data_IF_031351995170
#
_entry.id   IF_031351995170
#
_cell.length_a   1.000
_cell.length_b   1.000
_cell.length_c   1.000
_cell.angle_alpha   90.00
_cell.angle_beta   90.00
_cell.angle_gamma   90.00
#
_symmetry.space_group_name_H-M   'P 1'
#
loop_
_entity.id
_entity.type
_entity.pdbx_description
1 polymer ?
#
# COMPACT_ATOMS: atom_id res chain seq x y z
N UNK A 1 -79.61 5.65 -35.45
CA UNK A 1 -79.19 5.35 -33.94
C UNK A 1 -77.88 4.90 -33.80
N UNK A 2 -76.79 6.04 -34.27
CA UNK A 2 -75.89 5.56 -33.70
C UNK A 2 -75.13 5.36 -32.47
N UNK A 3 -74.23 3.98 -32.14
CA UNK A 3 -73.47 3.52 -31.11
C UNK A 3 -71.95 4.43 -31.29
N UNK A 4 -71.99 5.38 -30.56
CA UNK A 4 -70.34 6.01 -30.78
C UNK A 4 -69.51 4.56 -29.82
N UNK A 5 -68.53 4.31 -30.67
CA UNK A 5 -67.56 3.54 -30.12
C UNK A 5 -66.23 4.82 -29.76
N UNK A 6 -65.97 5.30 -28.40
CA UNK A 6 -64.84 6.36 -27.98
C UNK A 6 -63.70 5.99 -28.19
N UNK A 7 -63.34 6.07 -29.04
CA UNK A 7 -61.55 5.85 -28.90
C UNK A 7 -61.39 6.98 -28.01
N UNK A 8 -60.28 6.44 -26.69
CA UNK A 8 -59.37 7.04 -25.66
C UNK A 8 -57.93 7.57 -26.45
N UNK A 9 -57.81 8.94 -26.23
CA UNK A 9 -56.43 9.50 -27.05
C UNK A 9 -55.37 8.85 -26.78
N UNK A 10 -54.41 8.71 -27.36
CA UNK A 10 -52.89 7.67 -27.29
C UNK A 10 -51.80 8.71 -27.00
N UNK A 11 -52.25 8.63 -25.36
CA UNK A 11 -51.40 9.85 -24.95
C UNK A 11 -49.80 9.74 -25.57
N UNK A 12 -49.28 10.72 -26.10
CA UNK A 12 -48.16 11.22 -26.95
C UNK A 12 -47.02 10.71 -25.64
N UNK A 13 -46.35 9.30 -25.85
CA UNK A 13 -45.18 8.96 -25.41
C UNK A 13 -43.83 9.26 -26.23
N UNK A 14 -42.93 10.70 -25.15
CA UNK A 14 -42.41 10.90 -25.90
C UNK A 14 -40.74 10.12 -25.42
N UNK A 15 -40.17 9.72 -26.56
CA UNK A 15 -39.15 8.81 -26.44
C UNK A 15 -37.62 9.89 -26.94
N UNK A 16 -37.13 9.65 -26.17
CA UNK A 16 -35.50 10.01 -25.87
C UNK A 16 -34.54 9.12 -25.76
N UNK A 17 -33.68 9.32 -26.72
CA UNK A 17 -32.72 7.89 -26.58
C UNK A 17 -31.32 8.43 -26.43
N UNK A 18 -30.61 7.70 -25.51
CA UNK A 18 -29.26 8.41 -24.84
C UNK A 18 -28.02 6.60 -24.96
N UNK A 19 -27.40 7.20 -25.68
CA UNK A 19 -26.29 6.46 -26.35
C UNK A 19 -25.55 6.62 -24.74
N UNK A 20 -24.04 5.84 -25.09
CA UNK A 20 -23.38 5.80 -24.03
C UNK A 20 -22.77 6.38 -23.16
N UNK A 21 -23.18 8.17 -23.79
CA UNK A 21 -23.06 9.09 -23.03
C UNK A 21 -24.41 10.21 -23.54
N UNK A 22 -25.33 11.09 -22.45
CA UNK A 22 -26.34 11.51 -22.77
C UNK A 22 -26.39 12.65 -23.06
N UNK A 23 -26.77 12.61 -24.77
CA UNK A 23 -26.81 13.28 -25.49
C UNK A 23 -28.18 12.84 -27.16
N UNK A 24 -28.76 13.37 -27.41
CA UNK A 24 -29.68 12.91 -28.25
C UNK A 24 -29.62 13.66 -30.03
N UNK A 25 -30.29 13.67 -30.92
CA UNK A 25 -30.23 14.58 -32.35
C UNK A 25 -31.06 15.46 -32.34
N UNK A 26 -30.26 16.71 -33.15
CA UNK A 26 -30.56 17.97 -33.33
C UNK A 26 -30.55 19.41 -32.18
N UNK A 27 -30.02 18.86 -31.01
CA UNK A 27 -29.58 19.74 -29.93
C UNK A 27 -28.46 20.51 -29.84
N UNK A 28 -28.69 22.06 -29.42
CA UNK A 28 -27.50 22.38 -28.95
C UNK A 28 -26.89 22.36 -28.02
N UNK A 29 -25.62 21.45 -27.97
CA UNK A 29 -24.92 20.51 -26.94
C UNK A 29 -25.48 21.09 -25.45
N UNK A 30 -25.93 20.75 -24.62
CA UNK A 30 -25.74 21.81 -23.34
C UNK A 30 -27.17 21.30 -22.68
N UNK A 31 -28.14 20.41 -23.29
CA UNK A 31 -29.30 20.20 -22.28
C UNK A 31 -29.65 18.30 -22.24
N UNK A 32 -30.04 18.08 -20.80
CA UNK A 32 -30.01 16.80 -20.93
C UNK A 32 -31.62 16.49 -20.93
N UNK A 33 -31.95 15.17 -21.30
CA UNK A 33 -33.29 14.89 -21.68
C UNK A 33 -34.13 14.71 -20.60
N UNK A 34 -34.39 14.94 -19.62
CA UNK A 34 -34.62 15.45 -18.34
C UNK A 34 -35.00 17.01 -18.71
N UNK A 35 -34.74 17.49 -19.23
CA UNK A 35 -35.24 19.12 -19.07
C UNK A 35 -35.84 19.74 -20.34
N UNK A 36 -35.87 18.96 -21.58
CA UNK A 36 -36.57 18.99 -22.95
C UNK A 36 -38.02 18.67 -22.62
N UNK A 37 -38.06 17.04 -21.91
CA UNK A 37 -39.24 17.33 -21.74
C UNK A 37 -40.16 17.26 -20.43
N UNK A 38 -40.98 18.42 -20.34
CA UNK A 38 -41.88 18.67 -19.46
C UNK A 38 -41.77 17.84 -17.79
N UNK A 39 -41.98 18.53 -16.74
CA UNK A 39 -41.53 17.14 -15.57
C UNK A 39 -42.66 16.37 -14.99
N UNK A 40 -44.04 17.28 -15.43
CA UNK A 40 -45.17 16.42 -15.72
C UNK A 40 -45.65 15.59 -16.78
N UNK A 41 -44.52 15.48 -17.79
CA UNK A 41 -45.11 14.55 -18.93
C UNK A 41 -44.24 13.23 -18.87
N UNK A 42 -44.85 12.17 -19.30
CA UNK A 42 -44.41 10.62 -19.16
C UNK A 42 -42.94 10.77 -20.21
N UNK A 43 -41.89 9.95 -19.42
CA UNK A 43 -40.68 10.12 -20.55
C UNK A 43 -39.69 8.68 -20.34
N UNK A 44 -39.39 8.66 -21.69
CA UNK A 44 -39.09 7.11 -22.17
C UNK A 44 -37.82 7.34 -22.35
N UNK A 45 -36.70 6.82 -21.58
CA UNK A 45 -35.06 7.00 -22.08
C UNK A 45 -34.52 5.66 -21.96
N UNK A 46 -34.25 5.59 -23.52
CA UNK A 46 -32.95 4.15 -23.82
C UNK A 46 -31.90 4.62 -24.14
N UNK A 47 -31.07 3.63 -23.24
CA UNK A 47 -30.19 3.53 -23.61
C UNK A 47 -29.30 2.05 -23.73
N UNK A 48 -27.98 1.92 -24.30
CA UNK A 48 -27.53 0.74 -24.30
C UNK A 48 -26.57 0.71 -23.32
N UNK A 49 -26.31 1.47 -22.29
CA UNK A 49 -25.69 0.96 -21.04
C UNK A 49 -26.40 0.77 -19.82
N UNK A 50 -26.01 -0.80 -20.08
CA UNK A 50 -26.66 -1.58 -19.12
C UNK A 50 -26.16 -0.88 -17.89
N UNK A 51 -24.92 -0.66 -17.43
CA UNK A 51 -24.57 -0.31 -16.28
C UNK A 51 -25.38 1.10 -15.54
N UNK A 52 -25.83 2.01 -16.38
CA UNK A 52 -26.81 2.78 -16.09
C UNK A 52 -28.05 2.95 -15.77
N UNK A 53 -28.78 1.70 -16.67
CA UNK A 53 -30.04 1.61 -16.78
C UNK A 53 -30.49 0.64 -14.89
N UNK A 54 -29.34 -0.18 -14.90
CA UNK A 54 -29.29 -1.23 -14.01
C UNK A 54 -29.13 0.02 -12.54
N UNK A 55 -28.07 0.57 -12.94
CA UNK A 55 -27.60 1.27 -11.64
C UNK A 55 -28.62 2.44 -11.30
N UNK A 56 -29.27 2.83 -12.15
CA UNK A 56 -30.87 3.58 -11.71
C UNK A 56 -31.88 2.81 -11.36
N UNK A 57 -31.90 1.75 -11.69
CA UNK A 57 -33.14 1.45 -11.13
C UNK A 57 -33.22 0.15 -10.34
N UNK A 58 -32.21 -0.54 -10.51
CA UNK A 58 -31.92 -1.91 -9.10
C UNK A 58 -31.01 -1.66 -8.41
N UNK A 59 -29.96 -0.81 -8.95
CA UNK A 59 -28.56 -0.11 -7.50
C UNK A 59 -29.18 0.87 -6.65
N UNK A 60 -29.82 1.60 -7.49
CA UNK A 60 -29.46 3.36 -6.75
C UNK A 60 -29.83 3.53 -5.26
N UNK A 61 -31.01 2.80 -5.26
CA UNK A 61 -31.91 2.70 -3.58
C UNK A 61 -30.75 1.91 -2.27
N UNK A 62 -30.00 0.92 -2.83
CA UNK A 62 -29.15 0.63 -2.03
C UNK A 62 -27.71 1.19 -1.88
N UNK A 63 -27.29 2.11 -2.95
CA UNK A 63 -26.13 2.53 -2.84
C UNK A 63 -26.35 4.02 -2.16
N UNK A 64 -27.14 4.45 -2.12
CA UNK A 64 -27.98 5.30 -1.33
C UNK A 64 -28.00 5.06 0.20
N UNK A 65 -28.42 3.83 0.44
CA UNK A 65 -28.32 3.43 1.84
C UNK A 65 -27.08 3.34 2.65
N UNK A 66 -26.10 2.96 1.65
CA UNK A 66 -24.61 2.78 1.63
C UNK A 66 -24.14 4.02 1.57
N UNK A 67 -24.92 5.51 1.62
CA UNK A 67 -23.99 6.61 1.67
C UNK A 67 -23.23 6.67 -0.14
N UNK A 68 -23.08 5.75 -0.95
CA UNK A 68 -22.45 6.09 -2.22
C UNK A 68 -21.05 5.75 -1.99
N UNK A 69 -20.51 5.23 -1.10
CA UNK A 69 -19.27 4.57 -1.10
C UNK A 69 -19.00 3.28 -1.58
N UNK A 70 -17.94 3.56 -2.29
CA UNK A 70 -17.17 2.83 -3.22
C UNK A 70 -17.94 2.67 -4.59
N UNK A 71 -18.66 3.81 -4.54
CA UNK A 71 -20.28 3.37 -6.06
C UNK A 71 -18.60 3.89 -7.09
N UNK A 72 -17.74 3.47 -8.44
CA UNK A 72 -17.60 4.24 -9.63
C UNK A 72 -18.56 5.19 -9.71
N UNK A 73 -18.59 6.29 -10.39
CA UNK A 73 -19.19 7.68 -11.16
C UNK A 73 -20.31 8.18 -10.34
N UNK A 74 -20.17 7.76 -8.58
CA UNK A 74 -21.28 7.97 -7.85
C UNK A 74 -21.57 9.46 -7.80
N UNK A 75 -20.99 10.31 -8.17
CA UNK A 75 -21.67 12.07 -8.73
C UNK A 75 -22.83 11.81 -9.89
N UNK A 76 -22.21 11.63 -10.57
CA UNK A 76 -23.20 11.66 -12.04
C UNK A 76 -24.26 10.70 -11.66
N UNK A 77 -24.25 9.51 -11.35
CA UNK A 77 -25.56 9.01 -10.66
C UNK A 77 -26.39 9.52 -9.69
N UNK A 78 -25.51 10.44 -8.73
CA UNK A 78 -26.78 10.68 -7.79
C UNK A 78 -27.15 11.99 -8.40
N UNK A 79 -26.25 13.13 -9.72
CA UNK A 79 -27.17 14.11 -10.13
C UNK A 79 -28.18 13.58 -11.24
N UNK A 80 -28.06 12.17 -12.10
CA UNK A 80 -29.28 12.02 -12.81
C UNK A 80 -30.25 11.23 -11.63
N UNK A 81 -29.83 10.71 -10.53
CA UNK A 81 -31.02 10.37 -9.55
C UNK A 81 -31.62 11.75 -8.86
N UNK A 82 -31.43 12.60 -8.83
CA UNK A 82 -32.00 13.68 -8.74
C UNK A 82 -32.38 14.70 -9.28
N UNK A 83 -32.20 14.59 -10.69
CA UNK A 83 -32.96 15.26 -11.44
C UNK A 83 -34.42 14.11 -11.70
N UNK A 84 -34.41 12.85 -12.00
CA UNK A 84 -35.16 11.96 -12.29
C UNK A 84 -36.64 12.03 -10.89
N UNK A 85 -36.03 12.66 -9.97
CA UNK A 85 -36.92 12.67 -8.63
C UNK A 85 -37.39 13.91 -8.71
N UNK A 86 -37.22 14.96 -9.41
CA UNK A 86 -37.86 16.52 -9.57
C UNK A 86 -39.04 15.90 -10.35
N UNK A 87 -39.12 15.06 -11.52
CA UNK A 87 -39.99 14.64 -12.11
C UNK A 87 -41.48 14.45 -11.15
N UNK A 88 -42.86 14.76 -11.85
CA UNK A 88 -43.79 14.44 -10.99
C UNK A 88 -44.78 13.46 -12.06
N UNK A 89 -44.25 13.17 -13.32
CA UNK A 89 -44.64 11.51 -14.52
C UNK A 89 -43.67 11.06 -14.41
N UNK A 90 -43.77 9.73 -14.74
CA UNK A 90 -43.11 8.70 -14.95
C UNK A 90 -42.35 8.79 -15.74
N UNK A 91 -41.03 8.26 -15.47
CA UNK A 91 -39.81 8.17 -15.96
C UNK A 91 -39.36 6.44 -16.35
N UNK A 92 -39.93 6.18 -17.56
CA UNK A 92 -38.94 4.95 -18.04
C UNK A 92 -37.98 4.75 -18.66
N UNK A 93 -36.70 3.85 -17.89
CA UNK A 93 -35.58 3.35 -18.64
C UNK A 93 -35.63 1.96 -18.94
N UNK A 94 -35.33 2.20 -20.51
CA UNK A 94 -34.86 0.90 -21.28
C UNK A 94 -33.71 0.70 -21.77
N UNK A 95 -32.86 -0.40 -21.14
CA UNK A 95 -31.95 -1.19 -21.90
C UNK A 95 -32.10 -1.31 -23.17
N UNK A 96 -31.03 -1.20 -24.20
CA UNK A 96 -31.16 -2.01 -25.79
C UNK A 96 -29.72 -2.15 -25.69
N UNK A 97 -29.52 -3.30 -26.73
CA UNK A 97 -28.44 -3.69 -27.05
C UNK A 97 -27.42 -2.71 -27.89
N UNK A 98 -26.32 -2.23 -27.94
CA UNK A 98 -25.60 -1.30 -28.48
C UNK A 98 -25.40 -1.72 -29.87
N UNK A 99 -25.10 -0.97 -31.25
CA UNK A 99 -24.95 -1.24 -32.61
C UNK A 99 -25.63 -2.59 -33.38
N UNK A 100 -26.75 -2.36 -32.90
CA UNK A 100 -27.97 -3.41 -33.33
C UNK A 100 -29.56 -3.17 -34.38
N UNK A 101 -28.61 -1.78 -35.05
CA UNK A 101 -29.06 -1.26 -36.25
C UNK A 101 -30.89 -0.18 -35.39
N UNK A 102 -30.80 0.44 -34.02
CA UNK A 102 -31.59 1.15 -33.51
C UNK A 102 -30.96 2.35 -33.81
N UNK A 103 -32.15 3.04 -34.95
CA UNK A 103 -31.55 4.40 -35.23
C UNK A 103 -31.46 5.54 -34.23
N UNK A 104 -32.20 6.07 -33.27
CA UNK A 104 -32.66 6.81 -32.18
C UNK A 104 -30.71 6.77 -31.32
N UNK A 105 -30.60 5.05 -31.06
CA UNK A 105 -29.73 4.73 -30.38
C UNK A 105 -28.06 4.95 -31.24
N UNK A 106 -27.84 4.62 -32.30
CA UNK A 106 -26.81 4.89 -33.37
C UNK A 106 -26.70 6.47 -33.65
N UNK A 107 -27.37 7.06 -33.75
CA UNK A 107 -27.45 8.77 -34.26
C UNK A 107 -27.06 9.27 -32.18
N UNK A 108 -27.82 8.57 -31.24
CA UNK A 108 -26.72 9.24 -30.10
C UNK A 108 -25.55 8.82 -29.92
N UNK A 109 -25.28 7.66 -30.17
CA UNK A 109 -23.50 6.94 -29.95
C UNK A 109 -22.66 7.69 -31.28
N UNK A 110 -23.31 8.41 -32.35
CA UNK A 110 -22.62 9.01 -33.29
C UNK A 110 -22.35 10.58 -32.69
N UNK A 111 -23.07 11.34 -32.07
CA UNK A 111 -22.91 12.27 -31.57
C UNK A 111 -22.62 12.08 -30.45
N UNK A 112 -22.25 11.24 -28.84
CA UNK A 112 -21.25 11.13 -28.20
C UNK A 112 -20.36 11.23 -28.84
N UNK A 113 -20.06 10.36 -29.93
CA UNK A 113 -18.59 10.08 -30.64
C UNK A 113 -17.92 11.64 -31.07
N UNK A 114 -18.97 12.27 -31.54
CA UNK A 114 -18.63 13.88 -32.19
C UNK A 114 -18.31 14.67 -30.82
N UNK A 115 -18.87 15.11 -29.40
CA UNK A 115 -18.88 15.57 -28.65
C UNK A 115 -17.62 15.31 -27.83
N UNK A 116 -17.01 13.82 -28.04
CA UNK A 116 -15.78 13.14 -27.70
C UNK A 116 -14.72 14.25 -28.43
N UNK A 117 -14.72 14.09 -29.62
CA UNK A 117 -13.23 14.65 -30.06
C UNK A 117 -14.08 16.46 -30.83
N UNK A 118 -14.83 16.74 -29.90
CA UNK A 118 -14.76 18.46 -29.57
C UNK A 118 -13.80 18.76 -28.20
N UNK A 119 -12.76 20.02 -28.68
CA UNK A 119 -12.26 20.92 -27.49
C UNK A 119 -13.15 21.06 -26.33
N UNK A 120 -12.88 20.75 -25.17
CA UNK A 120 -13.21 21.05 -23.93
C UNK A 120 -13.50 22.68 -23.90
N UNK A 121 -14.64 23.22 -24.38
CA UNK A 121 -14.66 24.15 -23.99
C UNK A 121 -15.78 24.41 -22.40
N UNK A 122 -15.30 25.56 -21.38
CA UNK A 122 -15.71 25.82 -20.60
C UNK A 122 -17.01 25.90 -20.82
N UNK A 123 -18.10 25.39 -20.51
CA UNK A 123 -19.34 25.33 -20.31
C UNK A 123 -19.67 25.61 -19.13
N UNK A 124 -20.19 26.81 -19.27
CA UNK A 124 -21.36 27.12 -17.80
C UNK A 124 -21.71 25.93 -17.06
N UNK A 125 -21.15 26.13 -15.96
CA UNK A 125 -22.01 24.73 -14.85
C UNK A 125 -23.18 24.57 -14.85
N UNK A 126 -23.82 24.06 -15.52
CA UNK A 126 -25.69 23.68 -15.05
C UNK A 126 -25.72 23.47 -13.88
N UNK A 127 -26.73 24.43 -13.48
CA UNK A 127 -27.76 24.06 -12.14
C UNK A 127 -27.14 23.02 -11.69
N UNK A 128 -26.60 22.70 -10.41
CA UNK A 128 -26.61 21.90 -9.67
C UNK A 128 -27.86 20.90 -9.61
N UNK A 129 -27.62 19.88 -9.22
CA UNK A 129 -28.78 18.87 -9.19
C UNK A 129 -29.54 19.37 -7.74
N UNK A 130 -31.18 19.75 -7.12
CA UNK A 130 -31.47 20.09 -6.32
C UNK A 130 -30.97 18.81 -5.46
N UNK A 131 -29.82 18.80 -4.49
CA UNK A 131 -29.72 17.89 -3.61
C UNK A 131 -30.68 17.28 -2.83
N UNK A 132 -31.72 18.20 -2.15
CA UNK A 132 -32.70 17.92 -1.19
C UNK A 132 -33.51 16.39 -1.54
N UNK A 133 -33.45 16.10 -2.80
CA UNK A 133 -34.02 14.45 -3.34
C UNK A 133 -32.92 13.71 -3.03
N UNK A 134 -31.95 13.67 -2.81
CA UNK A 134 -30.57 12.62 -2.45
C UNK A 134 -30.69 12.51 -0.67
N UNK A 135 -30.85 11.38 -0.63
CA UNK A 135 -30.44 10.29 0.66
C UNK A 135 -29.34 11.14 1.02
N UNK A 136 -28.68 11.98 2.44
CA UNK A 136 -27.41 12.47 2.60
C UNK A 136 -26.89 11.21 3.95
N UNK A 137 -25.28 11.06 3.56
CA UNK A 137 -24.99 10.02 4.67
C UNK A 137 -25.36 8.57 4.26
N UNK A 138 -24.82 8.05 5.18
CA UNK A 138 -24.98 6.08 4.97
C UNK A 138 -25.98 6.05 6.55
N UNK A 139 -26.98 5.26 5.69
CA UNK A 139 -27.58 4.26 7.02
C UNK A 139 -26.98 3.33 7.99
N UNK A 140 -27.03 3.32 9.22
CA UNK A 140 -26.26 3.03 10.29
C UNK A 140 -26.72 1.55 9.76
N UNK A 141 -27.70 1.26 9.61
CA UNK A 141 -28.37 0.01 9.48
C UNK A 141 -27.39 -1.14 8.18
N UNK A 142 -27.29 -0.39 7.14
CA UNK A 142 -27.14 -1.04 5.54
C UNK A 142 -25.33 -0.62 5.50
N UNK A 143 -24.87 -0.21 6.63
CA UNK A 143 -23.23 0.45 6.67
C UNK A 143 -22.51 -0.76 7.59
N UNK A 144 -21.06 -1.34 6.74
CA UNK A 144 -20.36 -2.11 7.41
C UNK A 144 -19.24 -1.40 8.07
N UNK A 145 -18.35 -1.91 9.49
CA UNK A 145 -17.53 -0.75 9.44
C UNK A 145 -16.21 -0.82 8.24
N UNK A 146 -16.14 -1.80 7.37
CA UNK A 146 -15.80 -1.91 6.40
C UNK A 146 -15.52 -0.75 5.59
N UNK A 147 -17.09 -0.71 5.19
CA UNK A 147 -17.75 0.59 4.29
C UNK A 147 -17.47 1.86 4.77
N UNK A 148 -17.34 2.16 5.86
CA UNK A 148 -17.49 3.23 7.06
C UNK A 148 -15.96 3.37 7.00
N UNK A 149 -15.14 2.74 7.19
CA UNK A 149 -13.83 2.86 7.26
C UNK A 149 -13.49 3.00 6.02
N UNK A 150 -13.97 2.75 5.14
CA UNK A 150 -13.20 3.27 3.25
C UNK A 150 -14.18 4.41 3.19
N UNK A 151 -15.48 4.91 3.40
CA UNK A 151 -15.84 6.26 3.33
C UNK A 151 -14.99 7.51 3.92
N UNK A 152 -14.46 6.86 5.15
CA UNK A 152 -13.85 7.79 5.68
C UNK A 152 -12.39 8.02 5.27
N UNK A 153 -11.92 6.97 4.94
CA UNK A 153 -10.43 6.89 3.84
C UNK A 153 -10.69 7.64 2.86
N UNK A 154 -11.58 7.60 2.11
CA UNK A 154 -11.81 8.26 0.91
C UNK A 154 -12.08 10.15 0.76
N UNK A 155 -12.27 10.16 1.70
CA UNK A 155 -12.89 11.45 2.54
C UNK A 155 -11.26 12.25 3.49
N UNK A 156 -10.63 11.39 3.84
CA UNK A 156 -9.46 11.87 4.48
C UNK A 156 -8.63 12.53 3.21
N UNK A 157 -7.96 13.58 3.20
CA UNK A 157 -7.60 14.31 1.84
C UNK A 157 -6.26 13.61 2.29
N UNK A 158 -5.23 12.82 1.58
CA UNK A 158 -3.98 12.36 1.86
C UNK A 158 -3.17 13.74 2.56
N UNK A 159 -2.47 13.75 4.28
CA UNK A 159 -2.63 13.73 4.41
C UNK A 159 -0.97 14.24 3.99
N UNK A 160 -0.08 15.48 3.84
CA UNK A 160 1.20 15.61 2.99
C UNK A 160 2.34 15.06 4.54
N UNK A 161 2.78 14.12 4.26
CA UNK A 161 3.45 13.45 5.14
C UNK A 161 4.70 13.50 4.58
N UNK A 162 5.25 14.91 4.04
CA UNK A 162 6.88 15.44 3.86
C UNK A 162 7.43 14.18 3.75
N UNK A 163 7.77 13.60 5.29
CA UNK A 163 9.18 13.32 5.92
C UNK A 163 9.19 11.49 5.60
N UNK A 164 7.69 11.22 5.36
CA UNK A 164 7.45 9.47 4.63
C UNK A 164 8.12 9.46 3.56
N UNK A 165 7.46 10.96 2.39
CA UNK A 165 7.99 10.87 0.89
C UNK A 165 9.52 10.82 0.76
N UNK A 166 10.14 11.81 1.97
CA UNK A 166 11.71 11.54 1.71
C UNK A 166 12.06 10.57 2.05
N UNK A 167 11.70 10.03 3.04
CA UNK A 167 12.40 8.56 3.42
C UNK A 167 11.98 7.44 2.58
N UNK A 168 11.10 7.51 1.98
CA UNK A 168 10.84 6.47 0.64
C UNK A 168 11.70 6.73 -0.37
N UNK A 169 11.84 8.12 -0.91
CA UNK A 169 12.59 8.17 -2.14
C UNK A 169 14.23 8.17 -1.89
N UNK A 170 14.90 8.32 -0.29
CA UNK A 170 15.87 7.89 -0.21
C UNK A 170 16.04 6.11 -0.09
N UNK A 171 14.65 5.52 0.06
CA UNK A 171 15.25 3.63 0.41
C UNK A 171 15.00 3.47 -1.48
N UNK A 172 14.40 4.33 -1.98
CA UNK A 172 14.31 3.84 -3.68
C UNK A 172 15.60 3.90 -3.99
N UNK A 173 16.62 5.28 -3.95
CA UNK A 173 17.53 5.76 -4.56
C UNK A 173 18.77 4.62 -3.82
N UNK A 174 18.89 4.00 -3.10
CA UNK A 174 19.53 3.39 -2.49
C UNK A 174 19.45 2.07 -2.83
N UNK A 175 18.15 1.68 -3.21
CA UNK A 175 17.93 0.47 -3.83
C UNK A 175 18.41 0.41 -5.26
N UNK A 176 18.47 1.49 -5.85
CA UNK A 176 18.93 1.55 -7.60
C UNK A 176 20.27 1.78 -7.61
N UNK A 177 20.89 2.08 -6.09
CA UNK A 177 21.88 2.38 -6.00
C UNK A 177 22.86 0.68 -6.10
N UNK A 178 22.22 -0.24 -5.13
CA UNK A 178 22.31 -1.24 -4.60
C UNK A 178 22.49 -2.88 -5.63
N UNK A 179 21.06 -2.67 -6.64
CA UNK A 179 20.77 -3.03 -7.49
C UNK A 179 20.35 -2.85 -8.78
N UNK A 180 20.74 -1.51 -9.24
CA UNK A 180 20.86 -1.27 -10.35
C UNK A 180 18.86 -1.33 -10.55
N UNK A 181 18.17 -1.44 -9.91
CA UNK A 181 16.73 -1.55 -9.88
C UNK A 181 15.94 -0.84 -8.83
N UNK A 182 15.09 0.33 -9.10
CA UNK A 182 14.01 1.00 -8.13
C UNK A 182 12.97 0.54 -8.03
N UNK A 183 12.44 -0.05 -6.71
CA UNK A 183 11.50 -0.95 -5.97
C UNK A 183 10.68 0.79 -6.63
N UNK A 184 8.58 0.46 -6.91
CA UNK A 184 7.88 1.12 -6.24
C UNK A 184 7.44 1.31 -4.71
N UNK A 185 7.68 2.93 -4.76
CA UNK A 185 7.06 2.42 -2.91
C UNK A 185 6.37 2.11 -2.72
N UNK A 186 5.21 1.29 -3.10
CA UNK A 186 4.14 0.33 -2.96
C UNK A 186 4.67 -0.70 -2.60
N UNK A 187 5.76 -1.18 -3.71
CA UNK A 187 6.20 -2.70 -3.35
C UNK A 187 7.27 -2.59 -2.08
N UNK A 188 7.81 -1.48 -1.57
CA UNK A 188 8.07 -1.23 -0.43
C UNK A 188 7.12 -1.50 0.42
N UNK A 189 6.56 -0.48 0.57
CA UNK A 189 5.43 -0.74 2.04
C UNK A 189 4.60 -2.70 2.05
N UNK A 190 4.66 -2.94 0.57
CA UNK A 190 3.86 -4.30 0.60
C UNK A 190 4.68 -5.20 0.92
N UNK A 191 6.24 -5.13 0.62
CA UNK A 191 6.80 -6.31 1.15
C UNK A 191 7.07 -6.26 2.74
N UNK A 192 7.12 -4.94 3.22
CA UNK A 192 6.97 -4.74 4.40
C UNK A 192 6.03 -5.66 5.32
N UNK A 193 5.14 -6.05 4.89
CA UNK A 193 3.95 -6.90 5.41
C UNK A 193 4.05 -8.02 5.20
N UNK A 194 5.09 -8.44 4.57
CA UNK A 194 5.42 -10.41 4.13
C UNK A 194 6.39 -10.91 5.10
N UNK A 195 6.36 -12.29 4.98
CA UNK A 195 7.25 -13.01 5.70
C UNK A 195 8.86 -12.32 4.58
N UNK A 196 9.86 -12.38 5.35
CA UNK A 196 10.66 -13.00 6.84
C UNK A 196 10.59 -11.92 7.97
N UNK A 197 9.81 -10.77 7.77
CA UNK A 197 9.95 -9.79 8.97
C UNK A 197 8.85 -9.80 9.75
N UNK A 198 9.00 -10.22 11.35
CA UNK A 198 8.37 -10.36 12.41
C UNK A 198 7.80 -8.95 12.43
N UNK A 199 6.79 -8.56 12.97
CA UNK A 199 5.42 -7.52 13.53
C UNK A 199 6.57 -6.64 14.33
N UNK A 200 7.27 -6.85 15.39
CA UNK A 200 8.39 -5.93 16.04
C UNK A 200 9.21 -4.95 14.82
N UNK A 201 10.25 -5.66 13.98
CA UNK A 201 10.68 -5.17 13.45
C UNK A 201 9.75 -4.34 12.11
N UNK A 202 8.66 -4.58 11.98
CA UNK A 202 7.98 -4.55 10.67
C UNK A 202 7.42 -2.86 11.42
N UNK A 203 7.23 -2.82 12.77
CA UNK A 203 6.87 -1.38 13.36
C UNK A 203 7.62 -0.62 13.52
N UNK A 204 8.89 -1.24 13.54
CA UNK A 204 10.17 -0.47 13.97
C UNK A 204 10.00 0.25 12.31
N UNK A 205 10.55 -0.64 11.35
CA UNK A 205 10.99 0.24 9.99
C UNK A 205 9.71 0.86 9.44
N UNK A 206 8.59 0.69 10.00
CA UNK A 206 7.60 1.35 9.30
C UNK A 206 7.48 2.58 10.64
N UNK A 207 7.82 2.95 11.32
CA UNK A 207 8.30 4.10 11.94
C UNK A 207 8.88 4.73 11.45
N UNK A 208 10.55 4.34 11.19
CA UNK A 208 11.40 4.96 10.61
C UNK A 208 11.38 5.52 9.66
N UNK A 209 10.20 5.07 8.32
CA UNK A 209 9.76 5.80 7.35
C UNK A 209 8.59 6.78 7.42
N UNK A 210 8.57 6.70 8.60
CA UNK A 210 6.88 7.90 8.98
C UNK A 210 8.16 9.06 9.85
N UNK A 211 9.31 9.01 9.94
CA UNK A 211 9.75 9.76 11.36
C UNK A 211 9.10 9.80 12.67
N UNK A 212 8.73 8.97 12.66
CA UNK A 212 7.79 8.56 14.51
C UNK A 212 8.15 8.51 15.21
N UNK A 213 9.73 8.00 15.69
CA UNK A 213 10.58 7.89 16.69
C UNK A 213 10.38 9.43 17.60
N UNK A 214 11.11 8.73 18.57
CA UNK A 214 11.73 10.16 19.41
C UNK A 214 12.82 10.54 19.64
N UNK A 215 13.92 10.94 18.43
CA UNK A 215 14.67 11.34 18.31
C UNK A 215 15.14 12.80 18.34
N UNK A 216 16.30 13.34 18.10
CA UNK A 216 16.75 14.50 17.85
C UNK A 216 15.58 15.91 18.52
N UNK A 217 15.43 16.25 17.21
CA UNK A 217 14.19 17.60 17.49
C UNK A 217 13.17 17.02 18.39
N UNK A 218 12.67 16.01 18.32
CA UNK A 218 11.56 15.73 19.73
C UNK A 218 12.15 16.17 20.98
N UNK A 219 13.63 15.75 21.47
CA UNK A 219 14.17 15.79 22.61
C UNK A 219 14.23 17.50 22.75
N UNK A 220 14.65 18.41 21.56
CA UNK A 220 14.83 19.34 21.72
C UNK A 220 13.58 20.83 22.22
N UNK A 221 12.73 20.14 22.67
CA UNK A 221 11.70 20.89 22.82
C UNK A 221 11.12 20.34 24.01
N UNK A 222 11.78 19.80 24.59
CA UNK A 222 11.24 18.82 25.99
C UNK A 222 12.27 19.56 27.25
N UNK A 223 11.68 20.15 27.89
CA UNK A 223 12.49 20.61 29.36
C UNK A 223 13.19 19.74 30.44
N UNK A 224 14.54 20.09 30.59
CA UNK A 224 15.30 19.04 30.83
C UNK A 224 16.15 17.50 30.57
N UNK A 225 15.73 17.40 29.38
CA UNK A 225 16.00 16.55 28.35
C UNK A 225 16.83 16.86 27.12
N UNK A 226 16.71 18.31 26.54
CA UNK A 226 17.32 18.82 25.40
C UNK A 226 18.82 18.30 24.96
N UNK A 227 19.54 17.88 26.07
CA UNK A 227 20.75 17.06 25.47
C UNK A 227 20.20 16.06 24.79
N UNK A 228 19.17 14.93 24.92
CA UNK A 228 19.31 13.91 24.10
C UNK A 228 18.94 14.01 22.57
N UNK A 229 18.97 15.55 22.19
CA UNK A 229 18.98 16.09 20.90
C UNK A 229 19.95 15.58 19.83
N UNK A 230 21.21 15.54 20.78
CA UNK A 230 22.26 15.55 20.06
C UNK A 230 23.13 13.88 20.24
N UNK A 231 23.61 13.58 19.77
CA UNK A 231 24.57 12.06 20.09
C UNK A 231 25.73 12.19 20.72
N UNK A 232 25.62 11.79 22.06
CA UNK A 232 26.60 11.88 23.03
C UNK A 232 28.40 11.11 22.52
N UNK A 233 28.24 10.35 21.55
CA UNK A 233 29.42 9.80 20.93
C UNK A 233 30.44 10.62 19.83
N UNK A 234 28.90 11.45 19.39
CA UNK A 234 30.28 12.50 18.47
C UNK A 234 29.37 13.84 17.84
N UNK A 235 28.37 14.33 18.90
CA UNK A 235 28.11 15.74 18.95
C UNK A 235 26.97 15.79 17.69
N UNK A 236 26.80 15.11 16.83
CA UNK A 236 25.97 15.23 15.46
C UNK A 236 24.07 15.22 16.46
N UNK A 237 23.60 16.18 15.31
CA UNK A 237 21.76 16.46 15.90
C UNK A 237 21.60 14.84 15.63
N UNK A 238 20.56 14.20 16.16
CA UNK A 238 20.70 12.54 16.34
C UNK A 238 19.31 12.29 15.62
N UNK A 239 19.14 11.26 14.74
CA UNK A 239 18.08 11.19 13.77
C UNK A 239 18.13 9.81 13.36
N UNK A 240 17.01 8.71 13.10
CA UNK A 240 17.32 7.50 12.69
C UNK A 240 18.37 7.21 11.83
N UNK A 241 18.51 8.57 10.60
CA UNK A 241 19.75 8.14 9.38
C UNK A 241 20.80 8.38 10.18
N UNK A 242 21.18 9.22 11.12
CA UNK A 242 21.97 9.40 11.76
C UNK A 242 22.93 8.34 12.58
N UNK A 243 21.27 7.32 13.48
CA UNK A 243 21.65 5.94 14.24
C UNK A 243 22.13 5.24 13.40
N UNK A 244 21.47 5.19 12.61
CA UNK A 244 21.86 3.71 11.60
C UNK A 244 22.87 3.74 10.52
N UNK A 245 23.18 4.83 9.96
CA UNK A 245 23.91 5.17 8.66
C UNK A 245 25.29 6.27 9.67
N UNK A 246 25.30 6.74 10.33
CA UNK A 246 25.98 8.23 9.85
C UNK A 246 26.78 8.48 11.98
N UNK A 247 26.45 7.11 12.76
CA UNK A 247 27.15 6.98 14.50
C UNK A 247 28.12 6.71 14.09
N UNK A 248 29.12 6.84 14.46
CA UNK A 248 30.59 6.84 14.69
C UNK A 248 30.37 5.87 16.20
N UNK A 249 29.52 5.75 17.08
CA UNK A 249 29.33 4.89 17.97
C UNK A 249 30.06 2.85 17.43
N UNK A 250 30.68 2.99 18.90
CA UNK A 250 31.72 1.50 18.81
C UNK A 250 30.61 0.29 18.19
N UNK A 251 29.52 0.39 19.34
CA UNK A 251 28.30 -0.82 18.59
C UNK A 251 27.67 -0.98 17.84
N UNK A 252 27.53 0.32 16.71
CA UNK A 252 27.37 0.44 15.73
C UNK A 252 27.76 -0.33 14.86
N UNK A 253 28.97 0.72 14.66
CA UNK A 253 30.26 -0.05 13.91
C UNK A 253 30.55 -1.54 13.64
N UNK A 254 30.43 -2.00 14.83
CA UNK A 254 30.55 -3.88 15.38
C UNK A 254 29.60 -4.38 14.51
N UNK A 255 27.92 -3.51 14.71
CA UNK A 255 26.60 -4.57 13.93
C UNK A 255 26.72 -4.90 12.66
N UNK A 256 27.23 -3.56 12.11
CA UNK A 256 27.31 -3.79 10.38
C UNK A 256 28.43 -4.55 9.85
N UNK A 257 29.53 -4.52 11.17
CA UNK A 257 31.02 -5.38 10.55
C UNK A 257 30.34 -6.66 11.09
N UNK A 258 29.64 -7.58 11.73
CA UNK A 258 29.28 -8.33 12.04
C UNK A 258 28.45 -8.90 10.94
N UNK A 259 27.20 -7.64 10.57
CA UNK A 259 26.15 -8.32 9.27
C UNK A 259 27.04 -8.49 7.82
N UNK A 260 27.73 -7.53 7.81
CA UNK A 260 28.50 -7.85 6.27
C UNK A 260 29.29 -9.34 6.28
N UNK A 261 29.94 -9.43 7.28
CA UNK A 261 30.75 -10.47 7.08
C UNK A 261 29.62 -11.61 6.78
N UNK A 262 28.52 -11.90 7.77
CA UNK A 262 27.77 -12.93 7.62
C UNK A 262 27.25 -12.74 6.63
N UNK A 263 26.69 -11.72 5.67
CA UNK A 263 26.15 -12.00 4.45
C UNK A 263 27.09 -12.15 3.56
N UNK A 264 28.33 -11.71 3.48
CA UNK A 264 29.48 -12.11 3.06
C UNK A 264 30.09 -13.11 2.63
N UNK A 265 29.70 -13.83 3.21
CA UNK A 265 29.81 -15.72 3.33
C UNK A 265 28.68 -16.34 2.89
N UNK A 266 27.54 -15.80 2.49
CA UNK A 266 26.84 -15.95 1.77
C UNK A 266 26.81 -15.21 0.08
N UNK A 267 27.80 -14.77 0.25
CA UNK A 267 27.96 -14.38 -1.42
C UNK A 267 26.91 -13.14 -1.78
N UNK A 268 26.56 -12.11 -1.04
CA UNK A 268 25.73 -10.93 -0.41
C UNK A 268 26.94 -10.37 -0.45
N UNK A 269 26.63 -9.08 -1.20
CA UNK A 269 27.57 -7.71 -1.31
C UNK A 269 26.98 -7.06 -1.14
N UNK A 270 27.52 -6.21 0.37
CA UNK A 270 26.60 -5.09 0.90
C UNK A 270 28.30 -3.66 0.72
N UNK A 271 27.75 -2.58 0.90
CA UNK A 271 28.70 -1.76 1.35
C UNK A 271 29.14 -1.44 2.95
N UNK A 272 30.30 -0.69 3.14
CA UNK A 272 31.03 -0.61 4.09
C UNK A 272 30.11 -0.51 5.59
N UNK A 273 29.49 1.00 4.99
CA UNK A 273 28.45 1.41 5.82
C UNK A 273 26.97 1.69 4.91
N UNK A 274 26.31 0.57 5.57
CA UNK A 274 25.02 0.50 4.85
C UNK A 274 24.26 1.52 5.14
N UNK A 275 23.92 2.10 3.73
CA UNK A 275 22.93 3.53 3.81
C UNK A 275 21.54 3.47 4.32
N UNK A 276 20.82 4.50 4.87
CA UNK A 276 20.05 4.66 5.77
C UNK A 276 18.45 4.15 4.91
N UNK A 277 18.58 4.64 3.75
CA UNK A 277 17.46 3.69 2.57
C UNK A 277 17.63 2.40 2.25
N UNK A 278 18.71 1.53 2.83
CA UNK A 278 19.01 0.30 2.23
C UNK A 278 18.53 -0.22 3.12
N UNK A 279 18.34 0.18 4.69
CA UNK A 279 17.82 -0.21 5.81
C UNK A 279 15.93 -0.21 5.54
N UNK A 280 15.89 1.38 5.38
CA UNK A 280 14.01 1.37 5.03
C UNK A 280 13.64 0.33 4.03
N UNK A 281 14.55 -0.07 2.78
CA UNK A 281 13.99 -0.74 1.78
C UNK A 281 14.04 -2.44 1.95
N UNK A 282 15.04 -2.81 3.02
CA UNK A 282 15.68 -4.11 2.97
C UNK A 282 14.61 -5.24 2.85
N UNK A 283 13.25 -4.81 2.81
CA UNK A 283 12.15 -5.98 2.81
C UNK A 283 11.85 -6.58 1.25
N UNK A 284 12.29 -4.77 0.47
CA UNK A 284 11.66 -4.89 -0.93
C UNK A 284 13.27 -5.81 -1.33
N UNK A 285 14.09 -5.96 -0.51
CA UNK A 285 15.70 -6.40 -1.43
C UNK A 285 15.43 -7.64 -2.59
N UNK A 286 16.33 -7.67 -3.40
CA UNK A 286 16.19 -8.71 -4.31
C UNK A 286 17.92 -9.40 -4.55
N UNK A 287 18.40 -10.30 -4.53
CA UNK A 287 19.42 -11.25 -4.45
C UNK A 287 19.56 -11.42 -5.65
N UNK A 288 20.47 -10.95 -6.92
CA UNK A 288 21.02 -12.01 -8.46
C UNK A 288 22.04 -12.30 -8.41
N UNK A 289 22.02 -13.42 -9.10
CA UNK A 289 23.24 -14.04 -9.44
C UNK A 289 24.08 -13.74 -10.95
N UNK A 290 24.71 -13.44 -11.60
CA UNK A 290 25.43 -13.01 -12.88
C UNK A 290 24.38 -12.86 -14.15
N UNK A 291 24.20 -13.86 -14.31
CA UNK A 291 22.87 -14.22 -15.37
C UNK A 291 21.67 -13.29 -14.33
N UNK A 292 21.92 -12.59 -13.76
CA UNK A 292 20.07 -12.07 -13.31
C UNK A 292 19.29 -12.90 -12.60
N UNK A 293 19.75 -14.02 -12.69
CA UNK A 293 18.59 -14.64 -11.92
C UNK A 293 18.21 -14.98 -10.28
N UNK A 294 17.10 -14.68 -9.89
CA UNK A 294 16.72 -14.39 -8.22
C UNK A 294 17.51 -15.63 -7.50
N UNK A 295 18.82 -15.35 -6.52
CA UNK A 295 18.70 -15.86 -5.59
C UNK A 295 17.89 -16.11 -4.27
N UNK A 296 16.85 -16.91 -4.03
CA UNK A 296 16.12 -17.11 -3.27
C UNK A 296 16.35 -16.72 -1.64
N UNK A 297 17.45 -18.02 -1.33
CA UNK A 297 17.99 -18.21 -0.54
C UNK A 297 18.55 -17.09 0.32
N UNK A 298 19.31 -16.41 -0.56
CA UNK A 298 20.12 -15.06 -0.33
C UNK A 298 19.00 -13.76 -0.27
N UNK A 299 18.08 -13.65 -1.09
CA UNK A 299 17.27 -12.68 -0.91
C UNK A 299 16.80 -12.60 0.31
N UNK A 300 15.89 -13.97 0.80
CA UNK A 300 15.45 -14.03 2.04
C UNK A 300 16.18 -14.00 3.31
N UNK A 301 17.57 -14.34 3.34
CA UNK A 301 18.76 -14.07 4.46
C UNK A 301 18.88 -12.17 4.55
N UNK A 302 19.07 -11.67 3.29
CA UNK A 302 19.33 -10.49 3.39
C UNK A 302 18.23 -9.47 4.06
N UNK A 303 16.71 -9.95 3.26
CA UNK A 303 15.56 -10.04 4.22
C UNK A 303 15.71 -9.79 5.60
N UNK A 304 16.31 -10.70 6.68
CA UNK A 304 16.37 -10.68 7.84
C UNK A 304 17.26 -9.86 8.80
N UNK A 305 18.54 -10.35 7.53
CA UNK A 305 19.85 -9.61 8.84
C UNK A 305 20.01 -7.94 8.71
N UNK A 306 19.32 -7.51 7.63
CA UNK A 306 19.22 -6.27 7.26
C UNK A 306 18.42 -5.29 8.13
N UNK A 307 17.47 -5.77 7.98
CA UNK A 307 16.01 -5.05 9.12
C UNK A 307 16.71 -5.77 10.64
N UNK A 308 16.90 -6.62 11.38
CA UNK A 308 17.53 -7.30 12.47
C UNK A 308 18.70 -6.64 12.75
N UNK A 309 19.27 -6.15 12.11
CA UNK A 309 21.02 -5.44 12.54
C UNK A 309 20.40 -3.60 12.57
N UNK A 310 19.79 -3.27 11.60
CA UNK A 310 18.96 -1.89 12.19
C UNK A 310 18.03 -1.73 13.32
N UNK A 311 17.31 -3.00 13.63
CA UNK A 311 16.72 -3.17 14.86
C UNK A 311 17.47 -3.28 16.16
N UNK A 312 18.78 -3.91 16.12
CA UNK A 312 19.66 -4.20 17.10
C UNK A 312 20.36 -3.13 17.00
N UNK A 313 21.10 -2.50 16.21
CA UNK A 313 21.68 -0.60 16.39
C UNK A 313 20.51 0.15 17.17
N UNK A 314 19.53 0.22 16.84
CA UNK A 314 18.19 0.99 17.64
C UNK A 314 18.05 0.33 19.16
N UNK A 315 17.84 -0.79 19.70
CA UNK A 315 18.13 -1.56 20.66
C UNK A 315 18.99 -0.49 21.37
N UNK A 316 20.45 -0.76 20.91
CA UNK A 316 21.34 -1.10 21.95
C UNK A 316 21.41 0.99 21.95
N UNK A 317 21.52 1.76 21.19
CA UNK A 317 21.41 3.26 21.13
C UNK A 317 19.98 3.26 22.42
N UNK A 318 19.03 3.08 22.38
CA UNK A 318 17.81 2.94 23.33
C UNK A 318 18.64 2.75 24.74
N UNK A 319 19.19 1.73 24.96
CA UNK A 319 19.58 0.75 26.06
C UNK A 319 20.93 2.15 26.65
N UNK A 320 21.78 2.25 25.77
CA UNK A 320 22.84 3.69 25.77
C UNK A 320 22.12 5.04 26.31
N UNK A 321 21.23 5.79 25.74
CA UNK A 321 20.69 6.78 25.58
C UNK A 321 19.43 6.91 27.30
N UNK A 322 18.57 5.94 26.68
CA UNK A 322 17.24 5.72 28.22
C UNK A 322 18.06 4.76 29.43
N UNK A 323 18.19 3.37 28.66
CA UNK A 323 18.42 2.49 30.29
C UNK A 323 19.88 3.18 30.99
N UNK A 324 20.54 3.50 30.41
CA UNK A 324 21.99 3.98 31.05
C UNK A 324 21.59 5.14 31.28
N UNK A 325 20.74 6.07 31.30
CA UNK A 325 21.10 7.58 31.26
C UNK A 325 21.49 8.44 33.00
N UNK A 326 21.89 7.44 33.71
CA UNK A 326 21.84 7.76 34.91
C UNK A 326 23.21 7.28 35.08
N UNK A 327 24.15 6.15 34.42
CA UNK A 327 25.28 5.81 33.90
C UNK A 327 25.80 5.95 32.70
N UNK A 328 26.54 7.00 32.73
CA UNK A 328 26.87 7.91 31.32
C UNK A 328 28.29 6.78 30.86
N UNK A 329 28.90 6.46 31.55
CA UNK A 329 30.30 5.47 31.69
C UNK A 329 29.87 4.34 31.12
N UNK A 330 28.85 3.83 31.16
CA UNK A 330 28.43 2.34 30.84
C UNK A 330 28.56 2.34 29.08
N UNK A 331 28.95 1.32 28.23
CA UNK A 331 29.21 1.16 27.03
C UNK A 331 29.09 -0.19 26.72
N UNK A 332 28.81 -0.70 25.78
CA UNK A 332 28.35 -1.91 25.04
C UNK A 332 29.89 -2.70 24.84
N UNK A 333 30.51 -3.85 25.38
CA UNK A 333 30.89 -4.55 25.29
C UNK A 333 31.15 -5.41 23.63
N UNK A 334 32.02 -5.37 23.21
CA UNK A 334 32.33 -5.95 21.64
C UNK A 334 31.66 -7.58 21.68
N UNK A 335 31.83 -8.48 22.72
CA UNK A 335 31.74 -9.91 23.34
C UNK A 335 29.73 -9.78 23.52
N UNK A 336 29.88 -8.47 24.48
CA UNK A 336 28.29 -8.62 24.33
C UNK A 336 27.61 -8.59 23.47
N UNK A 337 27.77 -7.53 22.50
CA UNK A 337 26.99 -7.33 21.12
C UNK A 337 27.27 -8.30 20.29
N UNK A 338 28.52 -9.21 20.29
CA UNK A 338 28.46 -10.59 19.56
C UNK A 338 27.23 -11.60 19.86
N UNK A 339 27.50 -11.83 21.14
CA UNK A 339 26.72 -13.02 21.83
C UNK A 339 24.85 -12.87 21.58
N UNK A 340 24.91 -11.41 21.58
CA UNK A 340 23.34 -10.87 21.13
C UNK A 340 22.93 -11.30 19.98
N UNK A 341 24.17 -11.14 18.92
CA UNK A 341 24.17 -11.09 17.58
C UNK A 341 23.75 -12.38 17.33
N UNK A 342 24.75 -13.23 17.84
CA UNK A 342 24.82 -14.98 17.83
C UNK A 342 23.73 -15.49 18.11
N UNK A 343 22.80 -14.97 19.35
CA UNK A 343 21.69 -15.39 20.12
C UNK A 343 20.35 -14.56 19.15
N UNK A 344 20.20 -13.94 18.40
CA UNK A 344 19.06 -13.63 17.32
C UNK A 344 19.31 -14.49 16.16
N UNK A 345 20.38 -14.42 15.59
CA UNK A 345 20.58 -15.55 14.41
C UNK A 345 20.27 -16.94 15.06
N UNK A 346 20.58 -17.50 15.99
CA UNK A 346 20.17 -19.00 16.50
C UNK A 346 18.93 -18.88 16.80
N UNK A 347 18.19 -17.67 17.17
CA UNK A 347 16.56 -17.75 16.90
C UNK A 347 15.94 -18.04 15.93
N UNK A 348 16.49 -17.39 14.95
CA UNK A 348 16.08 -16.77 13.28
C UNK A 348 16.05 -18.86 13.04
N UNK A 349 17.05 -19.13 12.91
CA UNK A 349 17.62 -20.00 12.33
C UNK A 349 17.03 -21.67 13.00
N UNK A 350 16.68 -21.54 13.51
CA UNK A 350 15.71 -22.33 15.03
C UNK A 350 14.33 -21.78 14.44
N UNK A 351 14.04 -20.87 14.23
CA UNK A 351 12.16 -20.60 13.36
C UNK A 351 11.90 -21.11 12.09
N UNK A 352 13.19 -20.64 11.22
CA UNK A 352 13.48 -21.37 9.33
C UNK A 352 13.00 -23.17 9.89
N UNK A 353 13.98 -23.90 10.45
CA UNK A 353 14.37 -24.95 10.55
C UNK A 353 12.52 -25.64 11.09
N UNK A 354 11.92 -25.15 12.21
CA UNK A 354 10.86 -25.77 12.57
C UNK A 354 9.90 -25.39 11.69
N UNK A 355 9.86 -24.21 11.09
CA UNK A 355 8.78 -23.88 9.62
C UNK A 355 8.82 -25.02 8.77
N UNK A 356 10.43 -25.27 8.24
CA UNK A 356 10.64 -26.21 7.55
C UNK A 356 10.55 -27.76 7.82
N UNK A 357 10.44 -28.00 8.94
CA UNK A 357 9.54 -29.31 9.86
C UNK A 357 8.65 -30.26 8.87
N UNK A 358 8.32 -31.37 8.70
CA UNK A 358 7.56 -32.24 8.38
C UNK A 358 5.74 -31.46 9.02
N UNK A 359 5.86 -31.96 10.45
CA UNK A 359 4.33 -31.61 11.07
C UNK A 359 4.27 -30.14 10.62
N UNK A 360 5.33 -29.33 10.47
CA UNK A 360 4.57 -28.01 9.98
C UNK A 360 4.95 -27.28 8.71
N UNK A 361 5.58 -28.09 7.71
CA UNK A 361 5.75 -27.38 6.04
C UNK A 361 4.64 -27.63 5.59
N UNK A 362 3.06 -28.11 5.57
CA UNK A 362 1.76 -28.40 4.92
C UNK A 362 1.80 -26.70 5.22
N UNK A 363 1.84 -26.06 6.32
CA UNK A 363 1.21 -24.40 6.20
C UNK A 363 2.85 -23.27 6.14
N UNK A 364 3.68 -24.26 5.92
CA UNK A 364 5.03 -23.12 5.84
C UNK A 364 5.19 -23.05 4.08
N UNK A 365 5.71 -21.78 4.12
CA UNK A 365 6.03 -20.99 2.70
C UNK A 365 7.53 -21.01 2.75
N UNK A 366 8.32 -22.00 3.43
CA UNK A 366 9.88 -22.19 3.91
C UNK A 366 10.24 -23.66 3.44
N UNK A 367 10.56 -24.25 1.89
CA UNK A 367 11.15 -25.56 2.38
C UNK A 367 12.10 -25.95 2.78
N UNK A 368 12.58 -27.18 3.46
CA UNK A 368 13.91 -27.61 3.92
C UNK A 368 14.83 -27.29 2.60
N UNK A 369 14.81 -27.22 1.67
CA UNK A 369 15.69 -27.37 0.31
C UNK A 369 15.95 -25.44 0.75
N UNK A 370 14.86 -24.75 0.85
CA UNK A 370 15.41 -23.25 0.26
C UNK A 370 15.81 -23.02 2.25
N UNK A 371 15.24 -23.61 3.44
CA UNK A 371 16.39 -22.83 4.80
C UNK A 371 17.34 -23.77 4.61
N UNK A 372 17.92 -24.38 3.87
CA UNK A 372 18.99 -25.59 3.97
C UNK A 372 20.10 -24.34 2.84
N UNK A 373 19.71 -23.94 1.85
CA UNK A 373 20.36 -23.25 0.72
C UNK A 373 20.63 -21.50 1.44
N UNK A 374 19.54 -20.97 2.43
CA UNK A 374 19.64 -19.95 3.20
C UNK A 374 20.85 -19.86 4.60
N UNK A 375 21.07 -21.43 4.63
CA UNK A 375 21.66 -21.27 6.08
C UNK A 375 23.38 -22.03 5.96
N UNK A 376 23.69 -22.90 4.98
CA UNK A 376 24.40 -23.43 4.98
C UNK A 376 25.46 -23.12 5.10
N UNK A 377 25.76 -21.62 4.79
CA UNK A 377 26.98 -20.64 4.71
C UNK A 377 27.60 -20.54 6.26
N UNK A 378 26.35 -20.34 7.00
CA UNK A 378 26.54 -19.75 8.20
C UNK A 378 26.42 -21.14 9.82
N UNK A 379 26.04 -22.06 9.02
CA UNK A 379 26.38 -23.27 9.64
C UNK A 379 26.81 -25.00 9.46
N UNK A 380 27.57 -25.57 10.55
CA UNK A 380 28.75 -26.60 10.54
C UNK A 380 28.02 -27.22 8.57
N UNK A 381 28.73 -27.70 7.79
CA UNK A 381 28.50 -28.58 7.26
C UNK A 381 28.37 -29.98 7.39
N UNK A 382 29.13 -30.41 8.19
CA UNK A 382 28.63 -31.87 9.05
C UNK A 382 27.25 -31.92 9.39
N UNK A 383 26.44 -30.73 9.99
CA UNK A 383 25.02 -30.32 9.83
C UNK A 383 24.27 -30.57 9.05
N UNK A 384 24.12 -30.15 7.80
CA UNK A 384 23.55 -29.64 6.55
C UNK A 384 23.52 -31.29 5.32
N UNK A 385 24.45 -32.21 5.86
CA UNK A 385 24.51 -33.39 4.89
C UNK A 385 23.42 -34.66 5.46
N UNK A 386 22.90 -34.27 6.73
CA UNK A 386 21.56 -35.38 6.64
C UNK A 386 20.23 -34.69 6.36
N UNK A 387 19.68 -35.64 5.37
CA UNK A 387 18.20 -34.97 4.71
C UNK A 387 17.31 -34.85 5.86
N UNK A 388 17.85 -34.05 6.89
CA UNK A 388 16.80 -34.27 7.88
C UNK A 388 17.35 -33.06 8.81
N UNK A 389 17.79 -31.87 8.07
CA UNK A 389 18.09 -30.38 8.07
C UNK A 389 17.35 -29.85 9.74
N UNK A 390 15.91 -30.43 9.02
CA UNK A 390 14.35 -29.16 9.85
C UNK A 390 14.79 -30.18 11.58
N UNK A 391 15.02 -31.54 11.63
CA UNK A 391 14.64 -32.10 12.75
C UNK A 391 16.27 -31.83 13.55
N UNK A 392 17.51 -31.93 12.91
CA UNK A 392 18.55 -31.39 13.52
C UNK A 392 19.47 -30.27 14.32
N UNK A 393 19.90 -30.39 15.24
CA UNK A 393 20.17 -29.33 16.29
C UNK A 393 21.18 -28.58 15.93
N UNK A 394 20.98 -27.77 14.89
CA UNK A 394 22.22 -27.06 13.71
C UNK A 394 22.73 -25.86 14.96
N UNK A 395 24.21 -26.08 15.10
CA UNK A 395 25.17 -24.98 15.78
C UNK A 395 25.62 -23.90 14.96
N UNK A 396 25.17 -22.66 15.43
CA UNK A 396 25.60 -21.68 14.43
C UNK A 396 27.46 -21.85 14.48
N UNK A 397 28.11 -21.68 13.69
CA UNK A 397 29.43 -21.89 13.46
C UNK A 397 30.00 -20.14 13.42
N UNK A 398 30.28 -19.98 14.79
CA UNK A 398 30.58 -18.51 14.69
C UNK A 398 31.37 -17.97 13.92
N UNK A 399 31.76 -16.96 13.19
CA UNK A 399 32.65 -16.37 12.23
C UNK A 399 34.12 -16.43 12.83
N UNK A 400 34.91 -17.32 12.23
CA UNK A 400 35.97 -17.88 12.77
C UNK A 400 36.41 -16.97 14.02
N UNK A 401 36.96 -16.89 15.13
CA UNK A 401 37.19 -15.58 16.24
C UNK A 401 38.65 -15.67 16.29
N UNK A 402 39.47 -16.57 15.27
CA UNK A 402 41.26 -16.97 15.60
C UNK A 402 41.48 -15.78 14.76
N UNK A 403 41.33 -14.62 14.30
CA UNK A 403 41.70 -13.45 13.72
C UNK A 403 41.03 -11.88 14.60
N UNK A 404 40.47 -11.81 15.60
CA UNK A 404 40.33 -10.73 16.29
C UNK A 404 41.66 -10.06 16.99
N UNK A 405 42.43 -10.90 16.85
CA UNK A 405 43.71 -10.47 17.29
C UNK A 405 44.94 -9.42 16.57
N UNK A 406 44.82 -9.63 15.71
CA UNK A 406 45.93 -9.06 14.70
C UNK A 406 44.87 -8.02 13.61
N UNK A 407 45.58 -6.58 14.21
CA UNK A 407 45.19 -5.77 13.28
C UNK A 407 43.88 -4.28 14.01
#
# INVERSE_FOLDING_TARGET
>A
MDRASTEEPETQKRVVVCGSGLVTPGMRTNESPHRLVPPFAPLHIVSDSKYVVEGLTKHAAKWEQKGWIEVANAGAFQDALALLRTRSAPTMLRWVKGHTGIEGNEGADELADRGASLDRQYLPTHKQPPREFLVQGALLKSATQRTLYRGIKAKQTDLDRKATTRNLQIAVEAMMAHSGRAPTTSKIWEALRRDPIPKKIRDFLWKAMHDAYRVGKYWENIPGYEDRARCAKCGSHESMMHILQDCGATETRLVWKIMRRTLGEAGIAIGEQPSFGLYLSAAAIEIRGSEGVLRQGATRLARILIPEAAYMVWRLRCRRVIEWSSHPEKTHSANAVTKEWLALLGKRLRGDQMAASAPYAKASKVSAHSASEMWCHLVDQATLRTNDWAGSPGVLVAPNNQRVHDQ
#
